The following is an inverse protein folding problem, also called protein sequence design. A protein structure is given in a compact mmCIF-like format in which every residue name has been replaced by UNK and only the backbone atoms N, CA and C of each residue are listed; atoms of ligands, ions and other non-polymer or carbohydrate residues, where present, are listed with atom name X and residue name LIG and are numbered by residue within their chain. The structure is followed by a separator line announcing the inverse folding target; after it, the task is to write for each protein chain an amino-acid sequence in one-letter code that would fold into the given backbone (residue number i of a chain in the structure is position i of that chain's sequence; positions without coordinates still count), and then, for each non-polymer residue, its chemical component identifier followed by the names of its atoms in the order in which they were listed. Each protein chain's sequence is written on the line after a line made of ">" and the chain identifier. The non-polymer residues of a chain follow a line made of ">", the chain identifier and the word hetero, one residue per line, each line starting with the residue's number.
data_IF_556376385157
#
_entry.id   IF_556376385157
#
_cell.length_a   1.000
_cell.length_b   1.000
_cell.length_c   1.000
_cell.angle_alpha   90.00
_cell.angle_beta   90.00
_cell.angle_gamma   90.00
#
_symmetry.space_group_name_H-M   'P 1'
#
loop_
_entity.id
_entity.type
_entity.pdbx_description
1 polymer ?
#
# COMPACT_ATOMS: atom_id res chain seq x y z
N UNK A 1 9.70 -28.09 -2.58
CA UNK A 1 10.60 -27.25 -3.46
C UNK A 1 11.11 -26.44 -2.34
N UNK A 2 12.85 -26.47 -2.57
CA UNK A 2 13.30 -25.50 -1.65
C UNK A 2 13.92 -24.27 -3.05
N UNK A 3 13.53 -23.45 -1.96
CA UNK A 3 13.18 -22.14 -2.59
C UNK A 3 15.06 -21.77 -3.03
N UNK A 4 15.65 -21.41 -3.96
CA UNK A 4 17.13 -21.40 -4.20
C UNK A 4 17.52 -20.02 -3.48
N UNK A 5 16.61 -19.06 -3.36
CA UNK A 5 16.98 -18.24 -2.39
C UNK A 5 17.63 -18.39 -0.66
N UNK A 6 16.77 -19.78 0.01
CA UNK A 6 17.17 -19.23 1.15
C UNK A 6 18.92 -20.68 1.33
N UNK A 7 19.31 -20.85 0.46
CA UNK A 7 20.49 -21.25 0.56
C UNK A 7 21.69 -20.84 0.30
N UNK A 8 21.68 -19.50 -0.28
CA UNK A 8 22.69 -18.32 -0.48
C UNK A 8 22.98 -17.34 0.31
N UNK A 9 24.08 -17.91 0.92
CA UNK A 9 24.30 -16.46 2.31
C UNK A 9 24.47 -15.41 1.85
N UNK A 10 24.25 -14.74 0.61
CA UNK A 10 24.22 -13.57 -0.14
C UNK A 10 22.82 -13.01 0.23
N UNK A 11 21.89 -13.77 -0.27
CA UNK A 11 20.52 -13.11 -0.38
C UNK A 11 19.67 -13.52 1.29
N UNK A 12 20.48 -14.62 2.14
CA UNK A 12 19.95 -14.11 3.24
C UNK A 12 20.45 -12.86 4.19
N UNK A 13 21.95 -12.31 3.99
CA UNK A 13 22.36 -11.44 4.32
C UNK A 13 21.59 -10.24 4.03
N UNK A 14 20.92 -10.11 2.33
CA UNK A 14 20.27 -9.24 2.02
C UNK A 14 18.89 -8.92 2.51
N UNK A 15 18.47 -10.34 2.65
CA UNK A 15 16.70 -9.93 3.56
C UNK A 15 16.66 -9.28 5.11
N UNK A 16 18.33 -10.18 5.73
CA UNK A 16 18.32 -9.87 7.08
C UNK A 16 18.35 -8.22 7.09
N UNK A 17 19.42 -7.50 5.96
CA UNK A 17 19.55 -6.38 6.40
C UNK A 17 18.18 -5.43 5.24
N UNK A 18 17.52 -5.81 4.54
CA UNK A 18 16.26 -5.32 4.18
C UNK A 18 15.25 -5.63 5.48
N UNK A 19 14.60 -6.40 6.27
CA UNK A 19 13.99 -6.72 7.37
C UNK A 19 14.33 -5.53 8.58
N UNK A 20 15.74 -5.33 8.74
CA UNK A 20 16.54 -4.30 9.49
C UNK A 20 16.08 -3.04 9.37
N UNK A 21 16.65 -2.43 7.93
CA UNK A 21 16.06 -1.56 7.46
C UNK A 21 14.94 -1.06 7.46
N UNK A 22 13.86 -1.56 7.12
CA UNK A 22 12.58 -1.53 7.17
C UNK A 22 12.01 -1.78 8.63
N UNK A 23 12.52 -2.18 9.50
CA UNK A 23 12.23 -2.13 10.95
C UNK A 23 12.50 -0.52 11.64
N UNK A 24 13.64 -0.46 10.88
CA UNK A 24 14.29 0.90 11.16
C UNK A 24 13.44 2.14 11.05
N UNK A 25 12.49 2.14 9.48
CA UNK A 25 11.74 2.69 8.72
C UNK A 25 10.41 3.19 9.84
N UNK A 26 9.91 1.90 10.63
CA UNK A 26 8.67 1.33 10.87
C UNK A 26 8.77 2.52 11.96
N UNK A 27 10.11 1.87 13.23
CA UNK A 27 10.26 2.66 14.20
C UNK A 27 10.29 3.98 14.24
N UNK A 28 11.00 4.94 13.21
CA UNK A 28 10.88 6.13 12.91
C UNK A 28 9.93 7.09 12.71
N UNK A 29 8.72 5.72 12.31
CA UNK A 29 7.57 6.73 11.97
C UNK A 29 7.04 6.78 13.62
N UNK A 30 6.70 5.92 14.15
CA UNK A 30 6.46 5.58 15.43
C UNK A 30 7.30 6.83 16.60
N UNK A 31 8.43 7.17 16.52
CA UNK A 31 9.40 8.40 16.94
C UNK A 31 8.74 9.68 16.96
N UNK A 32 8.72 9.78 15.88
CA UNK A 32 8.15 10.76 15.11
C UNK A 32 6.55 10.89 15.65
N UNK A 33 5.86 10.63 15.60
CA UNK A 33 4.48 10.48 16.62
C UNK A 33 4.91 10.67 18.28
N UNK A 34 5.86 11.11 18.39
CA UNK A 34 6.09 10.46 19.86
C UNK A 34 5.51 9.53 21.11
N UNK A 35 5.62 8.21 20.44
CA UNK A 35 5.30 7.28 20.63
C UNK A 35 6.19 6.13 22.12
N UNK A 36 6.06 5.28 22.32
CA UNK A 36 6.66 4.73 23.68
C UNK A 36 7.74 3.57 22.45
N UNK A 37 8.59 3.64 23.37
CA UNK A 37 9.67 1.76 23.14
C UNK A 37 8.80 0.93 22.51
N UNK A 38 8.01 0.15 23.30
CA UNK A 38 6.97 -0.97 22.90
C UNK A 38 6.39 -0.30 21.73
N UNK A 39 5.84 0.74 21.17
CA UNK A 39 4.81 1.04 20.14
C UNK A 39 6.51 1.25 19.26
N UNK A 40 7.65 1.65 19.11
CA UNK A 40 8.62 1.69 18.20
C UNK A 40 9.03 0.45 17.93
N UNK A 41 8.68 -0.47 19.19
CA UNK A 41 9.51 -2.23 18.21
C UNK A 41 8.47 -3.03 17.80
N UNK A 42 7.11 -2.46 18.27
CA UNK A 42 5.92 -3.34 17.59
C UNK A 42 5.95 -2.95 16.01
N UNK A 43 5.59 -1.22 15.89
CA UNK A 43 5.81 -0.88 15.05
C UNK A 43 6.86 -0.75 13.88
N UNK A 44 7.89 -1.00 14.18
CA UNK A 44 9.10 -1.70 13.51
C UNK A 44 9.08 -3.51 12.83
N UNK A 45 8.23 -4.20 13.84
CA UNK A 45 7.85 -5.33 13.77
C UNK A 45 7.31 -5.29 12.60
N UNK A 46 5.92 -4.60 12.79
CA UNK A 46 4.52 -4.84 11.57
C UNK A 46 5.28 -4.22 10.52
N UNK A 47 6.02 -3.51 10.21
CA UNK A 47 6.32 -2.60 9.29
C UNK A 47 7.51 -3.71 8.31
N UNK A 48 8.46 -4.23 9.03
CA UNK A 48 9.53 -5.26 8.27
C UNK A 48 9.20 -6.95 8.33
N UNK A 49 7.92 -7.09 8.79
CA UNK A 49 7.65 -8.76 8.86
C UNK A 49 5.79 -8.93 8.72
N UNK A 50 4.88 -7.64 8.80
CA UNK A 50 3.72 -7.44 8.78
C UNK A 50 3.27 -7.75 7.12
N UNK A 51 4.10 -7.89 5.81
CA UNK A 51 3.79 -8.01 4.62
C UNK A 51 4.13 -9.55 4.38
N UNK A 52 5.19 -9.76 4.84
CA UNK A 52 5.19 -11.39 5.11
C UNK A 52 3.98 -12.02 5.82
N UNK A 53 3.33 -12.05 6.91
CA UNK A 53 3.06 -12.16 7.94
C UNK A 53 1.37 -12.51 7.09
N UNK A 54 1.16 -11.54 6.66
CA UNK A 54 -0.33 -11.77 5.92
C UNK A 54 -0.47 -12.34 4.44
N UNK A 55 1.29 -12.26 3.98
CA UNK A 55 1.20 -13.48 2.54
C UNK A 55 1.11 -14.96 3.17
N UNK A 56 2.32 -15.47 3.96
CA UNK A 56 2.21 -16.86 4.53
C UNK A 56 0.48 -17.06 5.08
N UNK A 57 -0.14 -16.33 5.75
CA UNK A 57 -2.02 -16.59 6.21
C UNK A 57 -2.85 -16.89 5.20
N UNK A 58 -2.30 -16.06 3.94
CA UNK A 58 -3.07 -16.13 2.51
C UNK A 58 -2.47 -17.25 1.67
N UNK A 59 -1.03 -17.35 1.68
CA UNK A 59 -1.04 -18.90 1.20
C UNK A 59 -1.27 -19.99 1.76
N UNK A 60 -1.54 -20.17 3.37
CA UNK A 60 -1.52 -21.60 4.15
C UNK A 60 -0.76 -21.98 4.62
N UNK A 61 0.43 -21.24 4.77
CA UNK A 61 1.57 -21.25 4.85
C UNK A 61 1.89 -21.08 6.52
N UNK A 62 1.43 -22.02 7.02
CA UNK A 62 1.25 -22.02 8.69
C UNK A 62 2.05 -23.00 9.46
N UNK A 63 3.30 -22.53 10.28
CA UNK A 63 3.24 -21.03 11.26
C UNK A 63 3.68 -20.04 9.91
N UNK A 64 3.53 -18.45 10.28
CA UNK A 64 4.26 -17.83 9.07
C UNK A 64 5.47 -17.35 9.72
N UNK A 65 6.14 -17.16 9.01
CA UNK A 65 7.87 -16.98 8.91
C UNK A 65 8.19 -15.67 9.73
N UNK A 66 7.02 -14.79 9.96
CA UNK A 66 6.91 -13.32 10.35
C UNK A 66 7.10 -13.74 12.23
N UNK A 67 6.68 -14.88 12.54
CA UNK A 67 6.64 -14.89 14.06
C UNK A 67 7.45 -15.98 14.49
N UNK A 68 7.54 -17.14 13.42
CA UNK A 68 8.30 -18.67 13.77
C UNK A 68 10.26 -18.44 13.62
N UNK A 69 10.49 -17.38 12.92
CA UNK A 69 12.02 -17.40 12.58
C UNK A 69 11.97 -16.36 13.18
N UNK A 70 13.18 -16.88 14.35
CA UNK A 70 14.00 -16.21 15.86
C UNK A 70 14.34 -14.71 15.01
N UNK A 71 15.52 -15.51 14.10
CA UNK A 71 16.67 -14.35 13.47
C UNK A 71 15.36 -12.78 12.89
N UNK A 72 14.45 -13.20 12.33
CA UNK A 72 13.53 -12.41 11.58
C UNK A 72 12.84 -11.35 12.75
N UNK A 73 12.61 -12.15 13.78
CA UNK A 73 11.93 -11.63 14.70
C UNK A 73 13.03 -10.59 15.76
N UNK A 74 14.09 -11.09 16.51
CA UNK A 74 15.54 -10.38 16.78
C UNK A 74 15.90 -9.19 16.26
N UNK A 75 15.99 -9.69 14.79
CA UNK A 75 16.27 -8.06 13.77
C UNK A 75 15.33 -7.26 14.11
N UNK A 76 14.46 -7.79 13.77
CA UNK A 76 13.43 -5.86 13.82
C UNK A 76 13.33 -6.00 15.02
N UNK A 77 13.82 -5.91 16.30
CA UNK A 77 13.30 -5.58 18.04
C UNK A 77 14.65 -4.93 18.09
N UNK A 78 16.28 -5.48 17.48
CA UNK A 78 17.17 -4.49 17.62
C UNK A 78 17.07 -3.81 16.52
N UNK A 79 16.38 -3.56 15.39
CA UNK A 79 16.29 -2.37 14.82
C UNK A 79 15.59 -1.45 15.26
N UNK A 80 14.18 -1.71 15.96
CA UNK A 80 13.77 -0.87 17.12
C UNK A 80 14.73 -0.08 18.33
N UNK A 81 15.82 -1.15 18.73
CA UNK A 81 16.58 -0.31 19.66
C UNK A 81 17.49 0.61 19.44
N UNK A 82 17.95 0.34 18.25
CA UNK A 82 18.86 1.12 17.00
C UNK A 82 18.02 2.40 16.82
N UNK A 83 16.91 2.31 16.09
CA UNK A 83 15.82 3.82 16.42
C UNK A 83 16.04 4.29 17.47
N UNK A 84 15.33 4.08 18.42
CA UNK A 84 15.26 4.85 19.61
C UNK A 84 16.66 5.45 20.13
N UNK A 85 17.98 5.06 20.12
CA UNK A 85 19.32 5.16 20.38
C UNK A 85 19.68 6.61 19.41
N UNK A 86 19.39 6.11 18.20
CA UNK A 86 20.06 7.24 17.02
C UNK A 86 19.23 7.52 15.88
N UNK A 87 17.64 7.82 17.14
CA UNK A 87 17.06 8.63 15.93
C UNK A 87 17.08 10.13 15.65
N UNK A 88 17.85 11.13 16.06
CA UNK A 88 18.29 12.41 16.22
C UNK A 88 19.47 12.45 14.29
N UNK A 89 19.90 11.55 14.01
CA UNK A 89 20.88 11.41 13.55
C UNK A 89 20.29 10.72 11.79
N UNK A 90 19.01 9.44 12.32
CA UNK A 90 18.38 8.90 11.44
C UNK A 90 17.46 10.19 10.74
N UNK A 91 16.61 10.87 11.56
CA UNK A 91 15.52 11.86 11.11
C UNK A 91 16.33 12.99 9.72
N UNK A 92 17.59 13.14 9.28
CA UNK A 92 18.39 14.03 9.23
C UNK A 92 18.69 13.44 7.80
N UNK A 93 18.45 11.88 7.56
CA UNK A 93 18.70 11.38 6.48
C UNK A 93 17.12 10.14 5.54
N UNK A 94 16.41 12.17 5.11
CA UNK A 94 15.24 11.69 4.37
C UNK A 94 15.71 10.84 3.11
N UNK A 95 16.61 11.01 2.24
CA UNK A 95 16.77 10.54 1.32
C UNK A 95 17.43 8.93 1.29
N UNK A 96 18.20 8.48 2.82
CA UNK A 96 18.26 7.38 2.60
C UNK A 96 17.25 6.46 3.27
N UNK A 97 16.27 6.70 4.22
CA UNK A 97 14.80 6.35 4.29
C UNK A 97 14.37 6.01 2.69
N UNK A 98 14.35 6.72 2.04
CA UNK A 98 13.70 6.55 0.77
C UNK A 98 14.20 5.11 -0.02
N UNK A 99 15.61 5.22 -0.22
CA UNK A 99 16.47 4.39 -0.64
C UNK A 99 16.02 3.26 0.19
N UNK A 100 16.02 2.95 1.26
CA UNK A 100 15.87 1.88 2.41
C UNK A 100 14.69 1.28 2.09
N UNK A 101 13.38 2.18 1.95
CA UNK A 101 11.95 1.92 1.33
C UNK A 101 11.74 1.53 0.05
N UNK A 102 12.38 1.63 -0.79
CA UNK A 102 12.94 1.24 -2.24
C UNK A 102 13.63 -0.11 -2.27
N UNK A 103 14.81 -0.09 -1.86
CA UNK A 103 15.05 -1.77 -1.30
C UNK A 103 14.13 -3.07 -0.98
N UNK A 104 13.28 -2.55 0.40
CA UNK A 104 12.96 -3.42 0.74
C UNK A 104 11.73 -3.79 0.06
N UNK A 105 11.29 -2.83 -0.71
CA UNK A 105 9.81 -2.51 -1.48
C UNK A 105 10.32 -3.64 -2.65
N UNK A 106 11.37 -3.32 -3.44
CA UNK A 106 11.99 -4.53 -4.14
C UNK A 106 12.37 -5.99 -3.88
N UNK A 107 12.97 -6.00 -2.59
CA UNK A 107 12.68 -7.55 -2.43
C UNK A 107 11.73 -8.09 -1.77
N UNK A 108 10.87 -7.47 -0.60
CA UNK A 108 9.56 -8.19 -0.79
C UNK A 108 8.31 -8.43 -1.75
N UNK A 109 8.98 -7.25 -3.01
CA UNK A 109 7.85 -7.93 -4.22
C UNK A 109 8.41 -9.46 -4.79
N UNK A 110 9.86 -9.30 -4.99
CA UNK A 110 10.39 -10.37 -5.74
C UNK A 110 10.23 -11.35 -5.06
N UNK A 111 10.89 -12.01 -3.36
CA UNK A 111 10.51 -12.78 -2.03
C UNK A 111 9.43 -13.14 -2.54
N UNK A 112 8.48 -12.10 -1.99
CA UNK A 112 7.28 -12.33 -2.24
C UNK A 112 6.70 -13.12 -3.20
N UNK A 113 6.49 -12.85 -4.53
CA UNK A 113 6.07 -13.58 -5.63
C UNK A 113 6.95 -15.20 -5.62
N UNK A 114 8.23 -14.86 -5.71
CA UNK A 114 8.86 -16.55 -5.80
C UNK A 114 8.44 -17.32 -4.76
N UNK A 115 8.14 -16.57 -3.53
CA UNK A 115 7.06 -17.70 -2.50
C UNK A 115 5.72 -18.27 -2.81
N UNK A 116 4.99 -17.08 -3.58
CA UNK A 116 4.01 -17.43 -4.03
C UNK A 116 3.95 -18.57 -5.05
N UNK A 117 4.62 -18.28 -5.93
CA UNK A 117 5.18 -19.55 -6.94
C UNK A 117 5.40 -20.81 -6.53
N UNK A 118 6.48 -20.98 -5.35
CA UNK A 118 6.90 -21.85 -5.06
C UNK A 118 5.55 -22.75 -4.48
N UNK A 119 4.62 -22.07 -3.81
CA UNK A 119 3.55 -22.79 -3.00
C UNK A 119 2.69 -23.34 -4.41
N UNK A 120 2.84 -23.32 -5.63
CA UNK A 120 2.04 -23.62 -6.73
C UNK A 120 0.80 -22.78 -7.33
N UNK A 121 1.07 -21.52 -6.85
CA UNK A 121 0.16 -20.32 -7.15
C UNK A 121 0.02 -19.93 -8.38
N UNK A 122 -0.84 -19.57 -9.23
CA UNK A 122 -1.29 -18.60 -10.48
C UNK A 122 -0.05 -17.27 -10.40
N UNK A 123 0.72 -17.49 -11.92
CA UNK A 123 1.26 -16.48 -11.64
C UNK A 123 0.94 -14.69 -11.53
N UNK A 124 -0.81 -14.79 -12.25
CA UNK A 124 -1.62 -13.62 -11.87
C UNK A 124 -1.20 -13.82 -10.07
N UNK A 125 -1.67 -14.35 -9.44
CA UNK A 125 -1.49 -14.87 -7.70
C UNK A 125 -0.51 -14.32 -7.39
N UNK A 126 0.64 -14.78 -7.98
CA UNK A 126 1.94 -14.78 -7.35
C UNK A 126 2.48 -13.09 -7.82
N UNK A 127 1.67 -12.38 -8.86
CA UNK A 127 1.96 -10.96 -8.91
C UNK A 127 1.49 -9.96 -7.72
N UNK A 128 -0.21 -10.59 -7.73
CA UNK A 128 -0.70 -10.00 -6.45
C UNK A 128 0.28 -9.68 -5.18
N UNK A 129 -0.15 -10.79 -4.83
CA UNK A 129 0.26 -11.34 -3.23
C UNK A 129 1.94 -10.91 -3.12
N UNK A 130 3.01 -11.10 -4.38
CA UNK A 130 4.11 -10.35 -4.40
C UNK A 130 4.06 -9.13 -3.79
N UNK A 131 3.17 -8.12 -4.56
CA UNK A 131 3.20 -6.77 -4.70
C UNK A 131 2.24 -6.50 -3.40
N UNK A 132 1.35 -7.26 -2.90
CA UNK A 132 0.73 -7.25 -1.66
C UNK A 132 1.77 -7.43 -0.10
N UNK A 133 2.61 -7.99 -0.56
CA UNK A 133 3.52 -8.20 0.44
C UNK A 133 4.10 -7.00 0.72
N UNK A 134 5.20 -6.51 -0.27
CA UNK A 134 5.93 -5.25 -0.62
C UNK A 134 5.20 -4.02 -0.29
N UNK A 135 3.60 -3.78 -0.14
CA UNK A 135 2.61 -2.99 0.07
C UNK A 135 2.54 -2.69 1.69
N UNK A 136 2.08 -4.05 2.19
CA UNK A 136 1.36 -4.07 3.08
C UNK A 136 2.00 -4.10 4.73
N UNK A 137 3.27 -3.94 4.68
CA UNK A 137 4.19 -3.51 5.85
C UNK A 137 3.90 -2.09 5.63
N UNK A 138 4.39 -1.27 5.07
CA UNK A 138 4.27 0.13 5.14
C UNK A 138 2.87 0.55 5.53
N UNK A 139 1.86 0.14 4.69
CA UNK A 139 0.52 0.01 4.81
C UNK A 139 0.23 -0.26 6.04
N UNK A 140 0.11 -1.01 6.96
CA UNK A 140 -0.01 -1.52 7.97
C UNK A 140 0.60 -0.58 9.21
N UNK A 141 1.72 -0.15 8.52
CA UNK A 141 2.42 0.74 9.67
C UNK A 141 1.98 1.94 9.82
N UNK A 142 1.26 2.51 8.61
CA UNK A 142 0.94 3.98 8.36
C UNK A 142 -0.87 3.93 9.04
N UNK A 143 -1.53 2.83 9.01
CA UNK A 143 -2.72 2.88 9.74
C UNK A 143 -2.83 2.53 11.18
N UNK A 144 -1.51 1.74 11.53
CA UNK A 144 -1.43 1.72 13.17
C UNK A 144 -0.96 2.58 13.83
N UNK A 145 -0.26 3.47 12.90
CA UNK A 145 0.01 4.89 13.81
C UNK A 145 -0.61 5.97 13.08
N UNK A 146 -2.04 6.17 12.95
CA UNK A 146 -3.12 6.80 12.72
C UNK A 146 -2.76 8.01 11.32
N UNK A 147 -1.87 8.08 10.22
CA UNK A 147 -1.51 7.90 8.91
C UNK A 147 -1.90 7.41 8.16
N UNK A 148 -2.53 8.34 6.94
CA UNK A 148 -2.47 7.90 5.22
C UNK A 148 -1.32 7.74 4.71
N UNK A 149 -1.58 6.15 4.49
CA UNK A 149 -0.80 5.45 4.10
C UNK A 149 -0.15 5.42 2.68
N UNK A 150 1.34 6.03 2.72
CA UNK A 150 2.29 6.50 1.38
C UNK A 150 2.08 6.15 0.26
N UNK A 151 0.95 4.36 0.05
CA UNK A 151 0.37 4.42 -1.38
C UNK A 151 -0.81 5.42 -1.97
N UNK A 152 -1.41 5.95 -0.80
CA UNK A 152 -2.72 6.76 -1.16
C UNK A 152 -1.93 8.51 -1.35
N UNK A 153 -1.23 8.63 -0.33
CA UNK A 153 -0.53 10.01 -0.09
C UNK A 153 0.38 10.54 -1.07
N UNK A 154 1.08 9.46 -1.75
CA UNK A 154 2.52 9.59 -2.45
C UNK A 154 1.75 9.63 -3.91
N UNK A 155 1.79 11.02 -4.53
CA UNK A 155 1.62 10.88 -5.91
C UNK A 155 2.62 10.27 -6.89
N UNK A 156 3.99 9.89 -6.45
CA UNK A 156 5.06 9.23 -7.10
C UNK A 156 4.47 7.71 -7.39
N UNK A 157 5.24 6.84 -8.36
CA UNK A 157 5.36 5.53 -8.75
C UNK A 157 5.64 4.43 -7.05
N UNK A 158 4.72 4.29 -6.94
CA UNK A 158 4.68 3.28 -5.54
C UNK A 158 4.93 2.05 -5.66
N UNK A 159 3.28 1.63 -6.10
CA UNK A 159 3.00 -0.01 -6.47
C UNK A 159 3.50 -0.10 -8.06
N UNK A 160 4.24 0.95 -8.86
CA UNK A 160 4.09 0.33 -9.90
C UNK A 160 5.49 -0.18 -10.43
N UNK A 161 6.64 0.59 -9.96
CA UNK A 161 7.74 -0.49 -9.54
C UNK A 161 7.81 -1.85 -9.09
N UNK A 162 6.98 -2.23 -8.06
CA UNK A 162 6.87 -3.27 -7.91
C UNK A 162 5.86 -4.40 -8.65
N UNK A 163 4.83 -3.84 -8.95
CA UNK A 163 4.42 -4.88 -10.10
C UNK A 163 5.30 -4.98 -11.11
N UNK A 164 6.02 -4.44 -11.75
CA UNK A 164 6.93 -4.25 -12.62
C UNK A 164 7.65 -5.86 -12.54
N UNK A 165 8.30 -5.21 -11.16
CA UNK A 165 9.29 -6.43 -10.80
C UNK A 165 8.39 -7.92 -10.33
N UNK A 166 7.56 -7.92 -10.00
CA UNK A 166 6.67 -9.17 -9.80
C UNK A 166 6.26 -9.74 -11.07
N UNK A 167 6.34 -9.23 -11.89
CA UNK A 167 5.50 -9.76 -13.07
C UNK A 167 6.80 -9.80 -14.02
N UNK A 168 8.28 -9.13 -14.01
CA UNK A 168 9.63 -9.95 -14.47
C UNK A 168 9.87 -10.91 -13.23
N UNK A 169 9.37 -11.28 -12.28
CA UNK A 169 9.82 -12.69 -11.06
C UNK A 169 9.56 -13.46 -12.04
N UNK A 170 7.77 -13.55 -12.42
CA UNK A 170 6.93 -14.83 -13.20
C UNK A 170 7.66 -15.03 -14.05
N UNK A 171 8.15 -14.30 -14.80
CA UNK A 171 8.83 -14.44 -16.16
C UNK A 171 9.65 -15.07 -16.04
N UNK A 172 10.84 -14.68 -15.12
CA UNK A 172 12.00 -15.16 -14.89
C UNK A 172 11.47 -16.90 -14.06
N UNK A 173 11.05 -16.93 -13.38
CA UNK A 173 10.53 -18.53 -13.15
C UNK A 173 10.26 -19.25 -14.03
N UNK A 174 8.96 -18.93 -14.90
CA UNK A 174 8.51 -19.48 -15.95
C UNK A 174 9.97 -19.81 -17.20
N UNK A 175 11.00 -18.98 -17.24
CA UNK A 175 11.91 -19.20 -18.44
C UNK A 175 12.78 -20.26 -17.33
N UNK A 176 12.90 -20.54 -16.46
CA UNK A 176 13.74 -21.38 -15.64
C UNK A 176 13.01 -22.64 -16.05
N UNK A 177 12.11 -22.84 -15.42
CA UNK A 177 10.79 -24.11 -15.76
C UNK A 177 10.68 -24.67 -17.38
N UNK A 178 10.82 -23.79 -18.27
CA UNK A 178 10.73 -24.01 -19.88
C UNK A 178 12.50 -24.23 -20.27
N UNK A 179 13.81 -24.00 -19.41
CA UNK A 179 14.94 -25.27 -19.55
C UNK A 179 15.78 -23.34 -20.05
N UNK A 180 15.00 -22.20 -20.26
CA UNK A 180 15.91 -21.26 -20.86
C UNK A 180 17.00 -20.89 -19.75
N UNK A 181 16.88 -21.10 -18.25
CA UNK A 181 17.68 -20.42 -17.80
C UNK A 181 17.77 -21.74 -16.56
N UNK A 182 19.04 -21.78 -16.37
CA UNK A 182 20.02 -22.36 -15.12
C UNK A 182 19.79 -21.33 -13.93
N UNK A 183 19.62 -22.07 -12.41
CA UNK A 183 19.00 -21.90 -11.47
C UNK A 183 20.21 -20.62 -11.11
N UNK A 184 21.60 -20.84 -11.22
CA UNK A 184 22.50 -19.49 -11.23
C UNK A 184 22.28 -18.06 -11.57
N UNK A 185 21.45 -18.26 -13.42
CA UNK A 185 20.91 -17.50 -14.02
C UNK A 185 19.48 -16.81 -13.50
N UNK A 186 18.40 -17.16 -12.84
CA UNK A 186 17.27 -16.69 -11.79
C UNK A 186 17.79 -16.29 -10.92
N UNK A 187 18.80 -16.70 -10.34
CA UNK A 187 19.47 -15.47 -8.96
C UNK A 187 19.77 -14.18 -9.32
N UNK A 188 20.47 -14.31 -10.37
CA UNK A 188 21.53 -12.90 -10.97
C UNK A 188 19.98 -11.69 -11.78
N UNK A 189 19.45 -12.87 -12.09
CA UNK A 189 17.70 -11.91 -12.71
C UNK A 189 16.76 -11.11 -11.84
N UNK A 190 16.92 -12.05 -10.37
CA UNK A 190 16.74 -11.90 -9.10
C UNK A 190 16.81 -10.48 -8.44
N UNK A 191 18.06 -10.76 -8.73
CA UNK A 191 19.06 -9.69 -8.20
C UNK A 191 18.71 -8.35 -9.00
N UNK A 192 18.79 -8.41 -10.22
CA UNK A 192 18.94 -7.32 -11.15
C UNK A 192 17.40 -6.63 -11.58
N UNK A 193 16.36 -7.64 -11.04
CA UNK A 193 14.95 -7.08 -10.98
C UNK A 193 14.94 -5.72 -9.71
N UNK A 194 15.22 -6.59 -8.82
CA UNK A 194 15.41 -6.03 -7.83
C UNK A 194 15.97 -4.40 -7.54
N UNK A 195 17.23 -4.33 -8.37
CA UNK A 195 17.85 -2.85 -9.02
C UNK A 195 16.72 -2.50 -9.57
N UNK A 196 16.03 -2.96 -10.94
CA UNK A 196 15.31 -2.26 -11.58
C UNK A 196 14.38 -1.83 -10.71
N UNK A 197 13.85 -1.88 -9.51
CA UNK A 197 12.50 -1.67 -8.90
C UNK A 197 13.02 -0.84 -7.95
N UNK A 198 14.10 -0.59 -7.24
CA UNK A 198 15.13 0.61 -6.95
C UNK A 198 15.34 1.64 -7.81
N UNK A 199 15.70 1.28 -8.62
CA UNK A 199 16.00 2.58 -9.68
C UNK A 199 15.01 3.00 -10.04
N UNK A 200 13.88 2.53 -10.33
CA UNK A 200 12.26 3.00 -11.17
C UNK A 200 12.03 3.88 -9.90
N UNK A 201 11.83 3.70 -8.66
CA UNK A 201 11.77 4.14 -7.67
C UNK A 201 12.56 5.66 -7.18
N UNK A 202 13.74 5.20 -7.31
CA UNK A 202 14.49 6.12 -6.92
C UNK A 202 14.36 7.67 -8.10
N UNK A 203 14.08 7.17 -9.30
CA UNK A 203 14.14 7.79 -10.34
C UNK A 203 12.58 8.35 -10.20
N UNK A 204 11.61 7.89 -9.78
CA UNK A 204 10.53 8.33 -9.81
C UNK A 204 10.41 9.23 -8.58
N UNK A 205 11.31 8.88 -7.68
CA UNK A 205 11.48 10.20 -6.12
C UNK A 205 12.30 11.46 -6.74
N UNK A 206 13.07 11.23 -7.70
CA UNK A 206 13.96 11.98 -7.77
C UNK A 206 13.85 13.06 -8.95
N UNK A 207 13.08 12.55 -10.06
CA UNK A 207 12.34 13.26 -11.16
C UNK A 207 11.02 13.43 -10.99
N UNK A 208 10.27 13.41 -9.94
CA UNK A 208 8.95 13.69 -9.32
C UNK A 208 7.95 13.17 -10.59
N UNK A 209 7.93 11.64 -11.41
CA UNK A 209 7.41 10.74 -12.06
C UNK A 209 5.98 10.64 -11.18
N UNK A 210 4.79 11.58 -11.68
CA UNK A 210 3.93 10.95 -10.45
C UNK A 210 2.49 10.57 -11.69
N UNK A 211 1.69 9.87 -11.17
CA UNK A 211 0.68 9.14 -11.71
C UNK A 211 -0.46 9.93 -11.87
N UNK A 212 -0.71 10.29 -12.86
CA UNK A 212 -2.38 11.15 -12.86
C UNK A 212 -3.41 11.30 -12.77
N UNK A 213 -3.54 11.89 -12.08
CA UNK A 213 -5.03 11.72 -10.83
C UNK A 213 -6.18 11.94 -11.98
N UNK A 214 -7.26 11.71 -11.39
CA UNK A 214 -8.64 11.81 -12.48
C UNK A 214 -8.45 13.30 -12.86
N UNK A 215 -8.69 13.16 -14.07
CA UNK A 215 -8.65 14.28 -15.33
C UNK A 215 -9.60 15.37 -14.77
N UNK A 216 -9.90 16.77 -14.17
CA UNK A 216 -10.42 17.44 -14.13
C UNK A 216 -11.40 18.04 -15.72
N UNK A 217 -12.62 17.30 -15.39
CA UNK A 217 -13.20 17.73 -16.53
C UNK A 217 -14.33 19.06 -16.13
N UNK A 218 -13.72 20.17 -17.55
CA UNK A 218 -14.01 21.38 -17.15
C UNK A 218 -15.39 21.55 -17.95
N UNK A 219 -15.90 20.46 -18.75
CA UNK A 219 -17.08 20.96 -19.22
C UNK A 219 -18.00 19.25 -18.60
N UNK A 220 -18.56 19.25 -18.01
CA UNK A 220 -19.68 18.12 -17.70
C UNK A 220 -21.03 19.26 -18.01
N UNK A 221 -21.31 18.89 -18.93
CA UNK A 221 -22.87 19.05 -19.73
C UNK A 221 -23.87 18.06 -19.05
N UNK A 222 -23.99 19.03 -17.93
CA UNK A 222 -25.35 17.92 -16.98
C UNK A 222 -26.02 18.55 -17.55
N UNK A 223 -27.05 17.71 -18.40
CA UNK A 223 -28.71 18.64 -18.81
C UNK A 223 -29.30 19.07 -17.66
N UNK A 224 -29.83 20.28 -17.63
CA UNK A 224 -30.32 21.05 -16.56
C UNK A 224 -31.83 20.46 -16.69
N UNK A 225 -32.28 19.74 -17.28
CA UNK A 225 -33.64 19.30 -16.88
C UNK A 225 -33.00 17.82 -16.80
N UNK A 226 -33.19 17.82 -14.76
CA UNK A 226 -33.55 16.78 -14.31
C UNK A 226 -35.45 16.00 -14.87
N UNK A 227 -35.78 15.97 -15.94
CA UNK A 227 -36.96 15.51 -16.05
C UNK A 227 -37.42 14.77 -14.89
N UNK A 228 -37.74 15.61 -14.11
CA UNK A 228 -38.57 15.13 -12.60
C UNK A 228 -39.35 13.86 -13.03
N UNK A 229 -39.17 13.17 -12.88
CA UNK A 229 -40.05 11.69 -12.71
C UNK A 229 -41.12 12.33 -11.49
N UNK A 230 -42.19 13.26 -12.39
CA UNK A 230 -43.43 13.05 -11.34
C UNK A 230 -43.79 11.69 -10.82
N UNK A 231 -43.02 10.94 -10.13
CA UNK A 231 -43.41 10.19 -9.38
C UNK A 231 -44.74 10.30 -8.59
N UNK A 232 -46.71 10.00 -9.11
CA UNK A 232 -47.09 10.41 -8.19
C UNK A 232 -47.16 9.75 -6.92
N UNK A 233 -47.16 10.97 -5.94
CA UNK A 233 -47.44 10.32 -4.84
C UNK A 233 -48.43 9.36 -4.53
N UNK A 234 -48.66 8.49 -4.79
CA UNK A 234 -49.77 7.57 -4.21
C UNK A 234 -50.15 7.51 -2.63
N UNK A 235 -50.88 8.58 -2.09
CA UNK A 235 -50.77 8.86 -0.73
C UNK A 235 -51.91 7.48 -0.70
N UNK A 236 -51.36 6.71 0.48
CA UNK A 236 -52.36 5.64 0.90
C UNK A 236 -53.47 6.08 1.97
N UNK A 237 -54.83 6.32 1.43
CA UNK A 237 -55.86 6.82 1.72
C UNK A 237 -55.80 8.31 1.84
N UNK A 238 -56.69 8.77 0.75
CA UNK A 238 -57.37 9.69 0.79
C UNK A 238 -59.02 9.67 0.18
N UNK A 239 -59.52 9.01 0.76
CA UNK A 239 -61.14 8.84 0.69
C UNK A 239 -61.87 8.28 1.45
N UNK A 240 -62.13 9.19 2.60
CA UNK A 240 -62.95 9.63 3.57
C UNK A 240 -63.05 11.03 3.64
N UNK A 241 -63.90 11.98 2.71
CA UNK A 241 -64.07 13.59 2.84
C UNK A 241 -65.37 13.22 3.44
N UNK A 242 -65.43 13.74 4.96
CA UNK A 242 -66.46 13.73 5.82
C UNK A 242 -66.99 15.36 5.31
N UNK A 243 -68.25 15.77 4.91
CA UNK A 243 -68.19 17.08 4.35
C UNK A 243 -68.73 18.29 5.83
N UNK A 244 -67.51 19.11 6.33
CA UNK A 244 -68.07 19.99 7.06
C UNK A 244 -66.94 20.78 7.81
N UNK A 245 -65.95 21.17 7.27
CA UNK A 245 -65.79 22.28 7.67
C UNK A 245 -65.09 23.86 6.82
N UNK A 246 -65.39 25.14 6.69
CA UNK A 246 -65.50 26.22 6.37
C UNK A 246 -64.53 26.72 6.94
N UNK A 247 -63.29 27.63 6.10
CA UNK A 247 -62.86 28.49 6.18
C UNK A 247 -61.74 29.57 5.86
N UNK A 248 -61.63 30.20 4.75
CA UNK A 248 -60.66 31.29 4.42
C UNK A 248 -59.39 31.16 3.68
N UNK A 249 -59.58 30.98 2.19
CA UNK A 249 -58.92 32.58 1.88
C UNK A 249 -57.33 32.51 1.72
N UNK A 250 -56.93 33.16 1.15
CA UNK A 250 -55.95 34.61 0.55
C UNK A 250 -54.39 34.83 1.02
N UNK A 251 -53.87 34.91 -0.20
CA UNK A 251 -52.65 35.40 -0.27
C UNK A 251 -51.03 34.54 0.14
N UNK A 252 -49.99 34.67 -0.93
CA UNK A 252 -49.30 35.95 -1.42
C UNK A 252 -48.73 34.84 -2.94
N UNK A 253 -48.60 36.41 -3.66
CA UNK A 253 -47.81 36.48 -4.63
C UNK A 253 -45.76 36.62 -5.06
N UNK A 254 -45.39 36.02 -5.79
CA UNK A 254 -43.82 36.67 -5.38
C UNK A 254 -43.41 37.86 -5.68
N UNK A 255 -42.20 38.13 -4.21
CA UNK A 255 -41.67 39.55 -4.51
C UNK A 255 -40.38 39.35 -4.80
N UNK A 256 -39.42 39.79 -6.14
CA UNK A 256 -38.24 39.65 -6.56
C UNK A 256 -37.30 41.24 -5.41
N UNK A 257 -36.19 41.22 -4.97
CA UNK A 257 -35.29 42.36 -4.89
C UNK A 257 -34.09 41.75 -4.34
N UNK A 258 -33.73 42.53 -5.01
CA UNK A 258 -32.25 42.26 -5.83
C UNK A 258 -31.32 43.40 -4.28
N UNK A 259 -30.17 42.83 -3.76
CA UNK A 259 -29.28 44.35 -3.10
C UNK A 259 -27.71 43.12 -2.99
N UNK A 260 -26.96 44.67 -3.52
CA UNK A 260 -25.53 44.00 -2.69
C UNK A 260 -25.57 45.62 -1.90
N UNK A 261 -23.99 45.37 -1.70
CA UNK A 261 -23.18 45.32 0.11
C UNK A 261 -23.28 46.79 0.84
N UNK A 262 -23.27 46.16 1.99
CA UNK A 262 -22.08 47.16 3.03
C UNK A 262 -22.06 46.52 4.35
N UNK A 263 -20.85 46.65 5.08
CA UNK A 263 -19.71 46.36 5.99
C UNK A 263 -18.56 45.94 5.92
#
# INVERSE_FOLDING_TARGET
>A
MQVALENNIVFVVIEYFAILCWGLSGGLAAIRKGYDIFTIMLCGWLTALGGGLVRDVMLGALPPVGITDKGFVLTTLFSGIIVVVAHPEITKLKWTMTVIDALGLGLFAVNGTAKALAYGSSGMTAVFLGMFTALAGGLIRDIFIGDVPMIIRDKHLYAVPSFIGCILTVLVWRGVHYGWFDMCSEMLLDVLIVIIVVALRLLSVGFNVTLPGAVERHRVYLPSESRYLKRPVIHPHADTVDPGDTTKDEEDKPQDDSRPPQG
#
